data_IF_020615653037
#
_entry.id   IF_020615653037
#
_cell.length_a   1.000
_cell.length_b   1.000
_cell.length_c   1.000
_cell.angle_alpha   90.00
_cell.angle_beta   90.00
_cell.angle_gamma   90.00
#
_symmetry.space_group_name_H-M   'P 1'
#
loop_
_entity.id
_entity.type
_entity.pdbx_description
1 polymer ?
#
# COMPACT_ATOMS: atom_id res chain seq x y z
N UNK A 1 -0.23 61.65 23.27
CA UNK A 1 -1.46 60.84 23.85
C UNK A 1 -1.61 60.47 22.88
N UNK A 2 -2.66 59.16 22.65
CA UNK A 2 -2.15 58.10 23.19
C UNK A 2 -2.74 57.06 22.01
N UNK A 3 -1.81 56.25 21.64
CA UNK A 3 -2.60 55.36 20.51
C UNK A 3 -3.57 54.84 21.02
N UNK A 4 -4.41 54.42 20.07
CA UNK A 4 -5.60 53.11 19.94
C UNK A 4 -5.34 52.56 18.49
N UNK A 5 -4.73 51.18 19.25
CA UNK A 5 -4.54 50.27 18.04
C UNK A 5 -6.03 49.66 18.46
N UNK A 6 -6.84 49.10 17.04
CA UNK A 6 -7.74 48.02 17.71
C UNK A 6 -7.27 46.82 16.24
N UNK A 7 -7.03 45.64 16.76
CA UNK A 7 -6.92 44.79 15.91
C UNK A 7 -8.04 43.78 16.17
N UNK A 8 -8.73 43.69 15.57
CA UNK A 8 -9.62 42.65 15.73
C UNK A 8 -9.42 41.30 14.65
N UNK A 9 -8.87 40.32 14.72
CA UNK A 9 -8.94 39.09 13.81
C UNK A 9 -10.17 38.44 14.22
N UNK A 10 -10.81 38.10 13.27
CA UNK A 10 -11.66 37.22 12.93
C UNK A 10 -11.18 35.92 12.27
N UNK A 11 -11.28 34.79 13.07
CA UNK A 11 -10.61 34.10 13.57
C UNK A 11 -11.87 32.55 13.13
N UNK A 12 -12.64 32.67 12.15
CA UNK A 12 -14.05 31.78 12.11
C UNK A 12 -13.24 30.11 12.56
N UNK A 13 -13.32 29.52 13.39
CA UNK A 13 -13.25 27.93 13.91
C UNK A 13 -14.49 27.36 13.54
N UNK A 14 -14.42 26.38 12.16
CA UNK A 14 -15.11 25.39 11.64
C UNK A 14 -15.06 23.88 12.92
N UNK A 15 -16.06 24.36 13.86
CA UNK A 15 -16.05 23.27 14.77
C UNK A 15 -16.51 22.00 14.06
N UNK A 16 -16.22 20.83 13.58
CA UNK A 16 -17.52 20.06 13.10
C UNK A 16 -17.33 19.20 14.36
N UNK A 17 -18.42 18.57 15.13
CA UNK A 17 -18.36 17.44 15.88
C UNK A 17 -19.58 16.29 15.10
N UNK A 18 -18.83 15.62 14.54
CA UNK A 18 -19.93 14.51 14.39
C UNK A 18 -20.55 13.61 15.24
N UNK A 19 -21.17 13.40 15.55
CA UNK A 19 -22.01 12.88 16.60
C UNK A 19 -21.95 11.35 16.35
N UNK A 20 -21.67 10.14 17.03
CA UNK A 20 -21.84 8.94 16.96
C UNK A 20 -22.63 8.34 16.66
N UNK A 21 -23.70 7.75 16.22
CA UNK A 21 -24.86 6.52 16.85
C UNK A 21 -23.90 5.46 16.23
N UNK A 22 -24.29 4.50 17.17
CA UNK A 22 -24.01 3.04 17.45
C UNK A 22 -25.21 2.54 17.10
N UNK A 23 -24.97 1.66 16.34
CA UNK A 23 -26.09 0.69 15.90
C UNK A 23 -25.42 -0.74 15.84
N UNK A 24 -25.93 -1.88 16.90
CA UNK A 24 -25.67 -3.13 17.38
C UNK A 24 -26.25 -3.95 17.02
N UNK A 25 -25.48 -5.14 16.21
CA UNK A 25 -26.12 -6.17 15.75
C UNK A 25 -27.37 -6.48 15.00
N UNK A 26 -26.58 -7.83 14.17
CA UNK A 26 -27.34 -8.75 13.90
C UNK A 26 -26.74 -9.75 12.94
N UNK A 27 -26.17 -10.71 12.95
CA UNK A 27 -26.06 -11.76 12.11
C UNK A 27 -26.70 -11.79 10.94
N UNK A 28 -26.36 -11.43 9.43
CA UNK A 28 -26.45 -12.41 8.44
C UNK A 28 -25.70 -13.07 7.83
N UNK A 29 -25.36 -14.04 7.35
CA UNK A 29 -24.87 -15.12 6.57
C UNK A 29 -24.90 -14.52 5.22
N UNK A 30 -23.66 -13.95 4.79
CA UNK A 30 -24.34 -14.19 2.80
C UNK A 30 -22.76 -15.45 2.54
N UNK A 31 -23.38 -16.13 2.10
CA UNK A 31 -23.08 -17.12 1.34
C UNK A 31 -22.82 -16.85 0.05
N UNK A 32 -21.95 -17.25 -0.50
CA UNK A 32 -21.85 -17.32 -2.47
C UNK A 32 -20.43 -16.27 -2.75
N UNK A 33 -19.30 -17.00 -2.45
CA UNK A 33 -19.32 -17.47 -4.18
C UNK A 33 -17.55 -17.92 -3.78
N UNK A 34 -17.56 -19.66 -3.70
CA UNK A 34 -16.41 -20.21 -3.96
C UNK A 34 -15.98 -20.81 -5.47
N UNK A 35 -15.53 -19.21 -5.81
CA UNK A 35 -15.17 -19.74 -7.47
C UNK A 35 -13.61 -18.74 -7.71
N UNK A 36 -13.25 -17.69 -6.54
CA UNK A 36 -12.21 -16.76 -7.15
C UNK A 36 -10.52 -17.23 -6.24
N UNK A 37 -10.73 -18.28 -6.26
CA UNK A 37 -9.20 -18.54 -5.03
C UNK A 37 -8.14 -19.12 -5.76
N UNK A 38 -8.14 -19.15 -7.05
CA UNK A 38 -6.70 -19.12 -7.51
C UNK A 38 -6.21 -18.14 -8.60
N UNK A 39 -7.37 -16.95 -8.67
CA UNK A 39 -6.64 -15.53 -9.17
C UNK A 39 -6.50 -14.31 -8.65
N UNK A 40 -6.57 -14.79 -6.85
CA UNK A 40 -6.78 -13.58 -5.79
C UNK A 40 -5.32 -14.00 -5.10
N UNK A 41 -4.19 -14.94 -5.83
CA UNK A 41 -2.95 -15.03 -5.87
C UNK A 41 -2.30 -14.71 -5.49
N UNK A 42 -0.96 -13.85 -5.10
CA UNK A 42 0.12 -13.26 -5.74
C UNK A 42 1.62 -13.76 -5.22
N UNK A 43 2.29 -14.08 -5.78
CA UNK A 43 3.25 -14.47 -5.94
C UNK A 43 4.11 -13.31 -4.73
N UNK A 44 4.06 -12.43 -4.75
CA UNK A 44 4.71 -11.30 -4.02
C UNK A 44 3.56 -9.96 -3.56
N UNK A 45 3.46 -10.31 -2.13
CA UNK A 45 3.47 -8.71 -1.97
C UNK A 45 3.55 -7.65 -0.99
N UNK A 46 4.32 -6.66 -1.40
CA UNK A 46 5.00 -5.73 -0.77
C UNK A 46 4.18 -4.65 -0.03
N UNK A 47 3.77 -4.78 1.14
CA UNK A 47 3.44 -3.78 1.53
C UNK A 47 4.07 -2.32 2.09
N UNK A 48 4.28 -1.17 1.50
CA UNK A 48 4.37 0.20 2.26
C UNK A 48 3.23 0.45 3.21
N UNK A 49 3.89 0.46 4.51
CA UNK A 49 2.99 0.72 5.76
C UNK A 49 3.97 2.34 6.78
N UNK A 50 2.98 2.77 7.24
CA UNK A 50 3.16 3.92 7.67
C UNK A 50 2.82 3.78 9.39
N UNK A 51 3.32 4.50 10.19
CA UNK A 51 3.25 4.33 11.80
C UNK A 51 2.79 5.64 12.34
N UNK A 52 2.35 6.55 11.58
CA UNK A 52 1.71 7.69 11.84
C UNK A 52 2.81 8.78 11.60
N UNK A 53 3.84 8.23 10.54
CA UNK A 53 4.65 9.41 9.90
C UNK A 53 4.97 9.65 8.56
N UNK A 54 3.85 9.00 7.99
CA UNK A 54 4.21 9.11 6.47
C UNK A 54 5.34 6.99 6.13
N UNK A 55 4.99 6.91 4.94
CA UNK A 55 5.51 5.83 4.61
C UNK A 55 6.97 6.09 4.34
N UNK A 56 8.07 5.04 3.64
CA UNK A 56 9.46 5.37 3.34
C UNK A 56 9.24 4.82 2.02
N UNK A 57 8.82 6.32 1.57
CA UNK A 57 9.49 6.90 0.16
C UNK A 57 10.29 6.74 -0.37
N UNK A 58 11.56 6.88 -0.26
CA UNK A 58 12.76 6.65 -0.51
C UNK A 58 12.57 4.88 -0.47
N UNK A 59 12.94 4.18 -0.10
CA UNK A 59 12.69 2.92 -0.40
C UNK A 59 11.67 2.05 -2.05
N UNK A 60 10.27 3.52 -1.72
CA UNK A 60 9.31 2.69 -2.87
C UNK A 60 9.84 3.19 -4.00
N UNK A 61 10.68 4.46 -3.90
CA UNK A 61 10.98 4.61 -5.42
C UNK A 61 11.88 4.28 -5.93
N UNK A 62 13.03 3.46 -5.05
CA UNK A 62 14.10 2.36 -5.23
C UNK A 62 13.33 1.44 -5.86
N UNK A 63 12.34 0.84 -4.80
CA UNK A 63 11.80 -0.24 -5.43
C UNK A 63 10.93 -0.57 -6.61
N UNK A 64 10.18 0.62 -7.16
CA UNK A 64 9.57 0.82 -8.33
C UNK A 64 10.84 0.97 -9.20
N UNK A 65 11.98 1.32 -9.57
CA UNK A 65 13.08 1.22 -10.16
C UNK A 65 13.56 0.16 -10.46
N UNK A 66 13.96 -0.58 -9.41
CA UNK A 66 14.52 -1.93 -9.19
C UNK A 66 13.46 -3.13 -10.45
N UNK A 67 12.17 -2.84 -10.04
CA UNK A 67 11.03 -3.30 -10.81
C UNK A 67 11.56 -3.12 -12.56
N UNK A 68 11.49 -1.50 -12.94
CA UNK A 68 11.80 -1.53 -14.33
C UNK A 68 13.26 -1.70 -14.88
N UNK A 69 14.05 -1.45 -13.68
CA UNK A 69 15.29 -1.81 -14.59
C UNK A 69 15.29 -4.19 -14.49
N UNK A 70 14.28 -4.44 -13.48
CA UNK A 70 14.40 -5.81 -13.48
C UNK A 70 13.95 -6.15 -15.05
N UNK A 71 13.06 -5.72 -15.47
CA UNK A 71 12.19 -5.76 -16.32
C UNK A 71 13.06 -5.62 -18.02
N UNK A 72 13.33 -4.66 -17.73
CA UNK A 72 14.53 -4.07 -19.02
C UNK A 72 15.74 -5.27 -18.94
N UNK A 73 16.27 -5.59 -18.14
CA UNK A 73 17.25 -6.45 -18.43
C UNK A 73 16.87 -7.81 -18.87
N UNK A 74 15.75 -8.33 -18.07
CA UNK A 74 15.60 -9.39 -18.65
C UNK A 74 14.67 -9.75 -19.50
N UNK A 75 13.86 -8.65 -20.29
CA UNK A 75 13.28 -8.03 -21.71
C UNK A 75 12.06 -9.15 -21.06
N UNK A 76 11.21 -9.07 -19.98
CA UNK A 76 10.25 -9.35 -19.58
C UNK A 76 9.38 -8.24 -18.94
N UNK A 77 7.89 -8.74 -18.61
CA UNK A 77 7.07 -7.66 -18.01
C UNK A 77 6.66 -8.45 -16.56
N UNK A 78 6.64 -8.17 -15.50
CA UNK A 78 6.24 -7.81 -14.21
C UNK A 78 4.85 -7.80 -14.24
N UNK A 79 3.86 -8.39 -14.05
CA UNK A 79 2.35 -8.17 -13.36
C UNK A 79 2.67 -7.51 -12.75
N UNK A 80 2.57 -6.16 -12.14
CA UNK A 80 1.83 -5.46 -11.29
C UNK A 80 0.93 -4.71 -10.83
N UNK A 81 0.06 -4.59 -9.78
CA UNK A 81 -1.06 -4.15 -9.42
C UNK A 81 -0.85 -3.19 -8.19
N UNK A 82 -1.40 -2.22 -7.86
CA UNK A 82 -0.71 -1.05 -6.73
C UNK A 82 -2.34 -0.65 -6.27
N UNK A 83 -2.40 -1.20 -5.05
CA UNK A 83 -3.52 -0.77 -4.37
C UNK A 83 -3.21 -0.27 -2.93
N UNK A 84 -3.63 1.51 -3.23
CA UNK A 84 -3.68 2.04 -1.63
C UNK A 84 -4.51 1.99 -0.61
N UNK A 85 -4.13 1.94 0.41
CA UNK A 85 -5.50 1.68 1.34
C UNK A 85 -5.22 3.17 2.32
N UNK A 86 -3.90 3.84 2.32
CA UNK A 86 -3.85 4.46 3.61
C UNK A 86 -3.93 5.97 3.22
N UNK A 87 -4.07 7.18 3.92
CA UNK A 87 -3.98 8.59 3.87
C UNK A 87 -2.57 8.47 3.88
N UNK A 88 -1.47 8.55 4.72
CA UNK A 88 -0.10 8.93 4.55
C UNK A 88 0.44 8.07 3.68
N UNK A 89 -0.04 7.50 2.41
CA UNK A 89 0.89 6.90 1.22
C UNK A 89 0.82 5.26 1.56
N UNK A 90 0.30 4.78 2.13
CA UNK A 90 0.25 3.34 2.54
C UNK A 90 -0.22 2.79 1.46
N UNK A 91 0.12 1.52 0.51
CA UNK A 91 0.46 0.98 -0.70
C UNK A 91 0.50 -0.34 -0.36
N UNK A 92 -0.19 -1.02 -1.26
CA UNK A 92 0.40 -2.52 -1.59
C UNK A 92 0.98 -2.79 -2.99
N UNK A 93 1.98 -3.15 -3.54
CA UNK A 93 2.63 -3.90 -4.45
C UNK A 93 2.36 -5.46 -4.57
N UNK A 94 1.36 -6.00 -5.53
CA UNK A 94 0.52 -7.04 -5.72
C UNK A 94 1.37 -7.65 -7.07
N UNK A 95 2.21 -8.58 -7.11
CA UNK A 95 3.06 -8.91 -7.91
C UNK A 95 2.93 -10.64 -8.35
N UNK A 96 2.42 -10.61 -9.43
CA UNK A 96 1.76 -11.87 -9.99
C UNK A 96 3.66 -12.00 -11.02
N UNK A 97 4.54 -13.17 -10.72
CA UNK A 97 5.35 -13.48 -11.61
C UNK A 97 4.97 -15.21 -12.33
N UNK A 98 3.95 -15.18 -12.72
CA UNK A 98 3.31 -15.88 -13.48
C UNK A 98 3.54 -15.39 -15.20
N UNK A 99 4.50 -16.55 -15.45
CA UNK A 99 4.89 -16.05 -17.30
C UNK A 99 6.28 -15.75 -17.50
N UNK A 100 7.15 -15.65 -16.04
CA UNK A 100 8.35 -15.54 -15.63
C UNK A 100 8.86 -17.22 -15.68
N UNK A 101 10.19 -17.38 -16.18
CA UNK A 101 11.09 -18.73 -15.31
C UNK A 101 11.33 -19.05 -14.24
N UNK A 102 10.96 -19.94 -13.36
CA UNK A 102 11.66 -20.03 -12.09
C UNK A 102 12.79 -19.69 -11.43
N UNK A 103 13.84 -19.22 -12.34
CA UNK A 103 14.93 -18.62 -12.02
C UNK A 103 14.97 -17.26 -12.01
N UNK A 104 14.34 -16.60 -12.73
CA UNK A 104 14.15 -14.94 -12.97
C UNK A 104 12.90 -14.70 -11.79
N UNK A 105 11.93 -15.24 -11.35
CA UNK A 105 10.94 -15.96 -10.34
C UNK A 105 11.48 -15.46 -8.69
N UNK A 106 12.99 -16.43 -8.66
CA UNK A 106 13.85 -16.34 -7.67
C UNK A 106 14.67 -15.43 -7.43
N UNK A 107 15.35 -15.03 -8.49
CA UNK A 107 15.98 -13.44 -8.74
C UNK A 107 15.15 -12.30 -8.49
N UNK A 108 14.10 -12.27 -8.97
CA UNK A 108 13.08 -11.37 -8.55
C UNK A 108 12.93 -11.01 -6.97
N UNK A 109 12.05 -12.31 -6.50
CA UNK A 109 12.10 -12.40 -5.00
C UNK A 109 13.09 -12.42 -4.25
N UNK A 110 14.39 -13.08 -4.27
CA UNK A 110 15.57 -12.30 -3.78
C UNK A 110 16.03 -10.78 -3.87
N UNK A 111 15.92 -10.27 -5.19
CA UNK A 111 15.81 -8.44 -5.64
C UNK A 111 15.28 -7.62 -4.43
N UNK A 112 14.04 -8.08 -4.75
CA UNK A 112 12.74 -7.61 -3.91
C UNK A 112 13.29 -7.48 -2.29
N UNK A 113 13.88 -8.90 -1.87
CA UNK A 113 13.85 -8.76 -0.31
C UNK A 113 15.15 -7.95 -0.14
N UNK A 114 16.34 -7.76 -0.75
CA UNK A 114 17.34 -7.62 -0.79
C UNK A 114 17.31 -5.62 -1.04
N UNK A 115 16.99 -5.18 -2.35
CA UNK A 115 16.45 -4.05 -2.30
C UNK A 115 15.95 -3.34 -0.84
N UNK A 116 14.88 -4.04 -0.50
CA UNK A 116 13.65 -3.81 1.11
C UNK A 116 14.38 -4.00 2.32
N UNK A 117 15.48 -4.66 2.65
CA UNK A 117 15.63 -5.21 4.27
C UNK A 117 16.12 -4.63 5.15
N UNK A 118 16.42 -3.16 4.67
CA UNK A 118 16.87 -2.37 5.66
C UNK A 118 15.45 -1.28 5.90
N UNK A 119 14.64 -1.38 5.63
CA UNK A 119 13.40 -1.08 5.37
C UNK A 119 12.46 -0.93 6.57
N UNK A 120 12.16 -0.86 8.12
CA UNK A 120 11.53 -0.74 8.92
C UNK A 120 9.79 -0.88 8.33
N UNK A 121 9.59 -0.07 7.61
CA UNK A 121 8.07 0.72 7.11
C UNK A 121 7.53 -0.25 5.98
N UNK A 122 8.23 -1.69 5.58
CA UNK A 122 8.38 -2.17 4.55
C UNK A 122 7.78 -3.75 5.16
N UNK A 123 6.47 -4.60 4.81
CA UNK A 123 6.21 -5.91 4.16
C UNK A 123 6.20 -6.64 3.61
N UNK A 124 7.04 -7.83 3.32
CA UNK A 124 6.97 -8.49 2.16
C UNK A 124 6.09 -9.84 2.78
N UNK A 125 5.16 -10.62 2.07
CA UNK A 125 4.79 -11.39 2.02
C UNK A 125 4.39 -12.02 0.72
N UNK A 126 4.71 -13.92 0.59
CA UNK A 126 4.93 -14.76 -0.19
C UNK A 126 3.62 -15.50 -0.23
N UNK A 127 2.99 -15.71 -2.00
CA UNK A 127 2.10 -16.73 -2.25
C UNK A 127 0.92 -16.26 -1.49
N UNK A 128 0.58 -14.96 -1.11
CA UNK A 128 -0.85 -14.19 -0.51
C UNK A 128 -1.47 -13.56 -1.18
N UNK A 129 -3.16 -13.11 -0.72
CA UNK A 129 -3.70 -12.58 -1.61
C UNK A 129 -3.75 -10.87 -1.47
N UNK A 130 -4.30 -10.00 -2.10
CA UNK A 130 -3.63 -8.89 -1.92
C UNK A 130 -5.06 -8.50 -1.82
N UNK A 131 -4.65 -7.42 -0.12
CA UNK A 131 -5.60 -7.62 0.67
C UNK A 131 -6.57 -5.83 0.33
N UNK A 132 -6.10 -5.07 -0.17
CA UNK A 132 -7.07 -3.94 -0.70
C UNK A 132 -7.22 -3.59 -1.88
N UNK A 133 -7.08 -4.80 -2.99
CA UNK A 133 -7.71 -4.63 -4.01
C UNK A 133 -8.96 -4.60 -4.00
N UNK A 134 -9.29 -3.62 -4.82
CA UNK A 134 -11.14 -3.31 -5.14
C UNK A 134 -11.14 -3.71 -6.21
#
# INVERSE_FOLDING_TARGET
MRHLLIFIALAGFFACSSSKKSTDNSNSEFEANSETKADSIYSLRVSFISIGSGTDRKARKEYEQFIIQFEQSNKVTVLLEKANWGKEGEIDFCIKLTGLSSDLQKQFIQGTKDNLKDSKLVRIYENTSCKYKQ
#
